data_IF_616306943331
#
_entry.id   IF_616306943331
#
_cell.length_a   1.000
_cell.length_b   1.000
_cell.length_c   1.000
_cell.angle_alpha   90.00
_cell.angle_beta   90.00
_cell.angle_gamma   90.00
#
_symmetry.space_group_name_H-M   'P 1'
#
loop_
_entity.id
_entity.type
_entity.pdbx_description
1 polymer ?
#
# COMPACT_ATOMS: atom_id res chain seq x y z
N UNK A 1 9.66 -23.59 4.50
CA UNK A 1 7.63 -23.69 5.41
C UNK A 1 6.57 -23.80 4.56
N UNK A 2 5.94 -24.53 4.91
CA UNK A 2 4.41 -24.12 3.90
C UNK A 2 3.31 -22.68 4.56
N UNK A 3 3.54 -21.82 4.00
CA UNK A 3 2.76 -20.42 4.00
C UNK A 3 1.49 -20.38 3.50
N UNK A 4 0.25 -19.89 4.48
CA UNK A 4 -0.70 -19.74 3.57
C UNK A 4 -1.15 -17.90 3.74
N UNK A 5 -1.45 -17.12 3.07
CA UNK A 5 -1.83 -16.46 2.69
C UNK A 5 -3.46 -15.84 2.48
N UNK A 6 -3.82 -15.26 3.34
CA UNK A 6 -5.35 -14.87 3.19
C UNK A 6 -6.00 -13.93 3.59
N UNK A 7 -7.66 -13.67 2.80
CA UNK A 7 -7.96 -12.12 3.03
C UNK A 7 -7.28 -11.31 2.06
N UNK A 8 -6.83 -11.31 1.35
CA UNK A 8 -6.84 -10.42 -0.18
C UNK A 8 -7.46 -10.78 -1.43
N UNK A 9 -7.60 -10.24 -2.44
CA UNK A 9 -7.91 -10.84 -3.31
C UNK A 9 -7.88 -11.55 -4.36
N UNK A 10 -6.28 -12.13 -4.37
CA UNK A 10 -5.31 -12.75 -4.78
C UNK A 10 -3.81 -11.88 -5.89
N UNK A 11 -3.68 -12.56 -6.02
CA UNK A 11 -2.27 -12.08 -7.02
C UNK A 11 -2.50 -12.86 -8.69
N UNK A 12 -2.32 -12.41 -10.05
CA UNK A 12 -1.11 -11.20 -10.10
C UNK A 12 -1.88 -9.69 -9.28
N UNK A 13 -1.42 -8.94 -8.48
CA UNK A 13 -2.38 -7.69 -7.96
C UNK A 13 -2.93 -6.60 -9.12
N UNK A 14 -4.03 -6.76 -8.92
CA UNK A 14 -5.15 -5.64 -10.09
C UNK A 14 -5.62 -4.81 -9.42
N UNK A 15 -5.70 -4.70 -8.05
CA UNK A 15 -6.77 -3.48 -7.21
C UNK A 15 -5.89 -2.61 -6.46
N UNK A 16 -5.09 -3.50 -5.32
CA UNK A 16 -4.86 -2.50 -3.96
C UNK A 16 -3.82 -3.27 -3.61
N UNK A 17 -3.09 -2.05 -2.14
CA UNK A 17 -2.48 -2.36 -1.64
C UNK A 17 -2.15 -3.75 -1.18
N UNK A 18 -2.70 -4.29 -0.11
CA UNK A 18 -2.55 -5.69 0.43
C UNK A 18 -2.60 -6.58 -0.86
N UNK A 19 -3.12 -6.66 -2.49
CA UNK A 19 -2.55 -7.58 -3.45
C UNK A 19 -1.48 -7.45 -3.81
N UNK A 20 -0.67 -5.98 -3.78
CA UNK A 20 0.65 -5.68 -4.46
C UNK A 20 1.46 -6.34 -2.72
N UNK A 21 1.03 -5.88 -1.79
CA UNK A 21 2.20 -6.52 -0.59
C UNK A 21 1.95 -8.27 -0.65
N UNK A 22 0.48 -8.51 -1.14
CA UNK A 22 0.71 -10.59 -1.45
C UNK A 22 1.46 -11.00 -2.65
N UNK A 23 1.86 -10.10 -3.66
CA UNK A 23 2.48 -10.34 -4.37
C UNK A 23 4.09 -10.61 -4.61
N UNK A 24 4.17 -9.29 -3.66
CA UNK A 24 6.05 -9.15 -3.31
C UNK A 24 6.11 -9.83 -1.99
N UNK A 25 5.75 -10.07 -1.33
CA UNK A 25 6.05 -11.27 0.04
C UNK A 25 5.65 -12.92 -0.75
N UNK A 26 5.12 -12.98 -1.59
CA UNK A 26 4.82 -14.81 -1.77
C UNK A 26 5.54 -15.02 -2.91
N UNK A 27 6.12 -13.95 -3.65
CA UNK A 27 6.84 -14.73 -4.89
C UNK A 27 8.35 -14.54 -4.51
N UNK A 28 9.11 -13.57 -3.41
CA UNK A 28 10.06 -13.65 -2.67
C UNK A 28 10.72 -14.71 -1.69
N UNK A 29 8.84 -14.72 -1.18
CA UNK A 29 9.29 -16.11 0.20
C UNK A 29 9.76 -17.13 -0.95
N UNK A 30 8.62 -17.90 -1.79
CA UNK A 30 8.90 -18.69 -2.83
C UNK A 30 10.45 -18.79 -3.58
N UNK A 31 11.20 -17.97 -3.56
CA UNK A 31 12.41 -17.92 -3.91
C UNK A 31 13.18 -18.40 -3.23
N UNK A 32 13.05 -17.84 -1.99
CA UNK A 32 13.71 -18.57 -0.96
C UNK A 32 13.36 -19.92 -0.01
N UNK A 33 12.74 -20.66 -1.25
CA UNK A 33 12.69 -22.17 -0.93
C UNK A 33 11.61 -21.97 0.00
N UNK A 34 10.48 -21.00 0.27
CA UNK A 34 9.13 -21.85 0.96
C UNK A 34 8.03 -22.24 -0.03
N UNK A 35 6.79 -22.86 0.13
CA UNK A 35 6.24 -23.13 -0.58
C UNK A 35 4.61 -22.25 0.07
N UNK A 36 4.47 -21.65 -0.82
CA UNK A 36 3.36 -20.45 -0.31
C UNK A 36 2.35 -20.47 -1.02
N UNK A 37 1.21 -20.45 -0.69
CA UNK A 37 0.33 -20.79 -0.86
C UNK A 37 -1.07 -19.32 -1.07
N UNK A 38 -1.56 -18.55 -1.63
CA UNK A 38 -2.08 -17.29 -1.97
C UNK A 38 -3.75 -17.46 -2.17
N UNK A 39 -4.70 -17.52 -1.17
CA UNK A 39 -6.04 -17.71 -1.57
C UNK A 39 -6.89 -16.29 -2.15
N UNK A 40 -7.38 -16.94 -3.20
CA UNK A 40 -7.59 -15.44 -4.57
C UNK A 40 -9.18 -16.40 -4.70
N UNK A 41 -10.02 -14.96 -4.71
CA UNK A 41 -11.19 -14.77 -5.25
C UNK A 41 -11.45 -14.86 -6.61
N UNK A 42 -12.47 -15.66 -6.84
CA UNK A 42 -12.68 -16.19 -8.40
C UNK A 42 -13.22 -14.97 -9.56
N UNK A 43 -13.74 -14.05 -9.21
CA UNK A 43 -14.13 -12.99 -9.54
C UNK A 43 -12.68 -11.95 -10.32
N UNK A 44 -11.77 -12.21 -9.60
CA UNK A 44 -10.60 -11.32 -9.78
C UNK A 44 -9.69 -12.23 -10.46
N UNK A 45 -9.44 -13.12 -10.11
CA UNK A 45 -7.75 -14.38 -11.07
C UNK A 45 -9.08 -15.71 -11.29
N UNK A 46 -9.10 -16.19 -12.55
CA UNK A 46 -8.97 -17.54 -13.20
C UNK A 46 -8.96 -18.72 -12.63
N UNK A 47 -10.39 -19.25 -12.25
CA UNK A 47 -9.84 -20.93 -11.24
C UNK A 47 -8.79 -21.46 -12.10
N UNK A 48 -8.61 -21.01 -13.59
CA UNK A 48 -7.68 -21.98 -14.63
C UNK A 48 -6.53 -21.87 -14.30
N UNK A 49 -6.08 -20.54 -13.26
CA UNK A 49 -4.49 -20.31 -13.03
C UNK A 49 -4.22 -20.54 -11.64
N UNK A 50 -3.68 -21.65 -11.61
CA UNK A 50 -3.17 -22.51 -10.74
C UNK A 50 -2.03 -21.90 -10.07
N UNK A 51 -0.91 -21.10 -10.59
CA UNK A 51 0.09 -20.54 -10.06
C UNK A 51 0.73 -19.36 -10.79
N UNK A 52 1.48 -18.69 -9.73
CA UNK A 52 2.42 -17.63 -10.09
C UNK A 52 3.39 -17.20 -9.96
N UNK A 53 4.50 -17.35 -10.62
CA UNK A 53 5.86 -17.20 -10.08
C UNK A 53 6.09 -17.93 -9.33
N UNK A 54 5.53 -19.50 -9.02
CA UNK A 54 6.10 -20.53 -8.10
C UNK A 54 5.29 -20.53 -7.13
N UNK A 55 4.53 -19.28 -6.97
CA UNK A 55 3.18 -19.51 -5.81
C UNK A 55 2.30 -20.28 -6.29
N UNK A 56 1.55 -20.73 -5.22
CA UNK A 56 0.38 -21.61 -5.48
C UNK A 56 -1.13 -20.98 -5.90
N UNK A 57 -1.68 -20.72 -6.33
CA UNK A 57 -3.11 -19.93 -6.16
C UNK A 57 -4.28 -20.98 -5.95
N UNK A 58 -5.01 -21.00 -4.96
CA UNK A 58 -5.82 -21.52 -4.33
C UNK A 58 -7.82 -20.53 -4.49
N UNK A 59 -8.22 -20.79 -5.62
CA UNK A 59 -9.03 -20.12 -5.90
C UNK A 59 -10.27 -20.07 -5.79
N UNK A 60 -10.68 -19.59 -4.54
CA UNK A 60 -12.70 -19.59 -4.19
C UNK A 60 -13.63 -19.01 -4.63
N UNK A 61 -14.60 -19.28 -4.59
CA UNK A 61 -15.72 -18.74 -4.62
C UNK A 61 -16.18 -17.36 -3.50
N UNK A 62 -16.70 -16.46 -4.05
CA UNK A 62 -17.34 -15.60 -2.85
C UNK A 62 -18.62 -14.87 -3.38
N UNK A 63 -18.98 -14.28 -2.41
CA UNK A 63 -20.91 -13.32 -2.62
C UNK A 63 -19.87 -11.73 -2.89
N UNK A 64 -20.50 -11.70 -4.34
CA UNK A 64 -20.31 -10.33 -4.93
C UNK A 64 -20.64 -8.82 -4.15
N UNK A 65 -20.46 -8.62 -2.82
CA UNK A 65 -21.34 -7.70 -1.96
C UNK A 65 -20.23 -6.84 -1.23
N UNK A 66 -20.48 -5.51 -1.19
CA UNK A 66 -19.67 -4.61 -0.42
C UNK A 66 -19.00 -5.18 0.97
N UNK A 67 -19.94 -5.88 1.74
CA UNK A 67 -20.09 -6.37 2.74
C UNK A 67 -19.23 -7.79 3.24
N UNK A 68 -19.71 -8.59 2.08
CA UNK A 68 -19.46 -10.02 2.26
C UNK A 68 -18.23 -10.59 1.64
N UNK A 69 -18.17 -9.90 0.25
CA UNK A 69 -17.48 -10.10 -0.03
C UNK A 69 -15.93 -10.64 0.61
N UNK A 70 -15.21 -10.27 1.01
CA UNK A 70 -13.98 -9.97 2.02
C UNK A 70 -14.22 -11.44 3.34
N UNK A 71 -15.20 -11.43 3.96
CA UNK A 71 -15.51 -11.92 5.08
C UNK A 71 -16.32 -13.47 4.85
N UNK A 72 -16.91 -13.89 3.49
CA UNK A 72 -17.26 -15.06 3.20
C UNK A 72 -16.21 -15.56 2.56
N UNK A 73 -15.34 -15.25 1.54
CA UNK A 73 -13.84 -15.60 0.91
C UNK A 73 -13.13 -15.71 1.89
N UNK A 74 -12.69 -15.17 2.88
CA UNK A 74 -11.72 -15.34 3.90
C UNK A 74 -12.46 -16.82 4.88
N UNK A 75 -13.54 -16.82 5.10
CA UNK A 75 -14.45 -17.78 5.73
C UNK A 75 -13.84 -18.64 5.23
N UNK A 76 -14.45 -19.26 3.45
CA UNK A 76 -13.82 -20.13 2.66
C UNK A 76 -12.30 -20.99 2.84
N UNK A 77 -11.56 -19.30 2.55
CA UNK A 77 -10.46 -19.98 2.71
C UNK A 77 -9.86 -20.43 4.00
N UNK A 78 -10.38 -19.99 4.97
CA UNK A 78 -9.81 -20.69 6.50
C UNK A 78 -10.04 -22.42 6.54
N UNK A 79 -11.44 -22.57 6.30
CA UNK A 79 -11.58 -24.32 6.29
C UNK A 79 -11.39 -24.76 5.37
N UNK A 80 -10.63 -24.14 3.79
CA UNK A 80 -10.10 -24.81 2.96
C UNK A 80 -8.43 -25.18 3.45
N UNK A 81 -8.01 -23.94 4.02
CA UNK A 81 -6.40 -23.82 4.57
C UNK A 81 -6.60 -25.18 5.83
N UNK A 82 -6.83 -25.42 6.33
CA UNK A 82 -6.98 -26.78 7.20
C UNK A 82 -7.29 -28.06 7.30
N UNK A 83 -7.27 -28.44 5.81
CA UNK A 83 -7.46 -29.62 5.49
C UNK A 83 -5.99 -29.63 4.57
N UNK A 84 -5.30 -28.91 4.32
CA UNK A 84 -3.49 -28.74 3.51
C UNK A 84 -2.40 -27.93 4.62
N UNK A 85 -2.94 -28.62 5.71
CA UNK A 85 -1.54 -28.48 7.38
C UNK A 85 -0.71 -27.31 6.81
N UNK A 86 -0.82 -26.05 6.99
CA UNK A 86 0.38 -25.18 6.83
C UNK A 86 1.15 -24.98 7.94
N UNK A 87 2.24 -24.66 7.99
CA UNK A 87 3.13 -24.22 8.81
C UNK A 87 2.72 -23.00 9.79
N UNK A 88 2.53 -21.94 8.99
CA UNK A 88 2.14 -20.67 9.34
C UNK A 88 0.89 -19.96 8.39
N UNK A 89 0.67 -19.66 8.84
CA UNK A 89 -0.98 -18.20 8.24
C UNK A 89 -0.76 -16.90 8.45
N UNK A 90 -0.72 -16.45 7.39
CA UNK A 90 -0.74 -14.79 7.56
C UNK A 90 -1.90 -14.35 6.36
N UNK A 91 -2.87 -13.79 7.59
CA UNK A 91 -4.60 -13.33 7.37
C UNK A 91 -4.26 -11.64 7.43
N UNK A 92 -4.57 -10.89 5.95
CA UNK A 92 -4.45 -9.83 5.87
C UNK A 92 -6.30 -8.82 6.01
N UNK A 93 -6.23 -7.79 6.50
CA UNK A 93 -7.12 -6.84 7.46
C UNK A 93 -7.95 -7.30 8.43
N UNK A 94 -8.11 -6.46 8.98
CA UNK A 94 -8.25 -6.33 11.10
C UNK A 94 -9.63 -7.22 10.59
N UNK A 95 -10.35 -7.48 9.41
CA UNK A 95 -12.02 -7.83 9.60
C UNK A 95 -12.35 -8.93 9.31
N UNK A 96 -10.99 -9.85 9.29
CA UNK A 96 -11.02 -11.11 9.04
C UNK A 96 -10.39 -12.12 10.17
N UNK A 97 -10.02 -11.38 11.21
CA UNK A 97 -9.89 -11.56 12.74
C UNK A 97 -10.55 -12.98 13.12
N UNK A 98 -11.89 -12.72 13.01
CA UNK A 98 -12.46 -14.08 13.90
C UNK A 98 -12.34 -14.87 13.05
N UNK A 99 -11.77 -15.44 11.92
CA UNK A 99 -11.59 -16.64 11.33
C UNK A 99 -10.19 -17.37 11.86
N UNK A 100 -9.41 -16.59 12.65
CA UNK A 100 -8.14 -16.79 13.30
C UNK A 100 -8.67 -18.07 14.14
N UNK A 101 -9.55 -18.31 14.34
CA UNK A 101 -9.32 -19.76 15.60
C UNK A 101 -9.45 -20.71 14.98
N UNK A 102 -10.28 -20.44 13.87
CA UNK A 102 -10.54 -21.70 12.61
C UNK A 102 -9.23 -22.38 12.51
N UNK A 103 -8.07 -21.69 12.54
CA UNK A 103 -6.65 -22.33 11.39
C UNK A 103 -6.17 -22.52 12.78
N UNK A 104 -6.08 -21.83 14.18
CA UNK A 104 -5.43 -22.25 15.37
C UNK A 104 -5.48 -23.77 16.03
N UNK A 105 -7.15 -23.89 15.71
CA UNK A 105 -7.61 -24.98 16.28
C UNK A 105 -7.27 -26.52 15.68
N UNK A 106 -6.42 -26.11 14.45
CA UNK A 106 -5.80 -27.27 13.36
C UNK A 106 -4.15 -27.07 14.23
N UNK A 107 -4.18 -26.36 15.16
CA UNK A 107 -1.95 -26.27 15.14
C UNK A 107 -1.88 -25.45 14.12
N UNK A 108 -2.18 -24.50 13.32
CA UNK A 108 -1.50 -23.53 12.63
C UNK A 108 -1.44 -22.30 13.11
N UNK A 109 -0.28 -21.78 13.37
CA UNK A 109 -0.02 -20.63 14.08
C UNK A 109 -0.49 -19.27 12.92
N UNK A 110 -1.23 -18.56 13.56
CA UNK A 110 -2.00 -17.49 12.66
C UNK A 110 -1.21 -16.10 12.70
N UNK A 111 -0.39 -15.13 12.14
CA UNK A 111 -0.44 -13.61 12.10
C UNK A 111 -1.67 -12.92 11.82
N UNK A 112 -2.15 -11.67 11.54
CA UNK A 112 -3.32 -10.71 11.15
C UNK A 112 -2.06 -9.59 11.21
N UNK A 113 -2.40 -8.98 9.57
CA UNK A 113 -1.63 -7.98 9.34
C UNK A 113 -3.24 -6.77 9.32
N UNK A 114 -3.01 -5.73 10.50
CA UNK A 114 -4.56 -5.06 10.08
C UNK A 114 -3.99 -3.56 9.92
N UNK A 115 -3.05 -3.85 8.65
CA UNK A 115 -2.75 -2.23 8.19
C UNK A 115 -3.58 -1.01 8.49
N UNK A 116 -4.13 -0.53 8.00
CA UNK A 116 -4.65 0.73 8.84
C UNK A 116 -6.31 0.87 9.42
N UNK A 117 -6.21 2.27 9.92
CA UNK A 117 -7.86 2.13 11.08
C UNK A 117 -8.97 1.97 9.97
N UNK A 118 -9.50 1.01 9.57
CA UNK A 118 -10.79 1.09 8.43
C UNK A 118 -11.72 1.40 8.81
N UNK A 119 -11.83 1.57 10.16
CA UNK A 119 -13.05 2.13 10.59
C UNK A 119 -13.22 3.83 10.59
N UNK A 120 -12.20 4.31 10.55
CA UNK A 120 -11.86 5.88 10.15
C UNK A 120 -12.47 5.96 8.47
N UNK A 121 -12.63 5.00 7.82
CA UNK A 121 -12.53 5.26 6.26
C UNK A 121 -14.79 5.88 6.23
N UNK A 122 -14.63 6.96 5.37
CA UNK A 122 -15.65 7.43 4.98
C UNK A 122 -16.68 6.52 4.21
N UNK A 123 -16.61 5.51 3.49
CA UNK A 123 -16.84 4.35 2.78
C UNK A 123 -17.99 3.66 3.41
N UNK A 124 -17.66 3.44 4.51
CA UNK A 124 -18.47 2.96 5.93
C UNK A 124 -19.41 3.11 6.71
N UNK A 125 -20.76 2.93 6.54
CA UNK A 125 -21.62 3.18 7.36
C UNK A 125 -21.70 3.05 8.76
N UNK A 126 -22.59 2.84 9.48
CA UNK A 126 -22.33 2.97 11.05
C UNK A 126 -22.06 1.54 11.68
N UNK A 127 -23.17 0.68 10.77
CA UNK A 127 -22.69 -0.87 10.83
C UNK A 127 -21.42 -1.61 10.73
N UNK A 128 -20.98 -1.13 9.24
CA UNK A 128 -19.71 -1.38 8.97
C UNK A 128 -18.24 -0.75 10.04
N UNK A 129 -18.63 0.44 10.70
CA UNK A 129 -17.66 0.81 11.15
C UNK A 129 -17.99 0.33 13.08
N UNK A 130 -19.12 0.03 13.15
CA UNK A 130 -18.83 -1.06 14.18
C UNK A 130 -18.29 -2.76 14.07
N UNK A 131 -18.81 -2.88 13.21
CA UNK A 131 -17.87 -4.31 12.44
C UNK A 131 -16.37 -4.07 13.25
N UNK A 132 -16.10 -3.36 12.19
CA UNK A 132 -14.66 -2.76 11.92
C UNK A 132 -13.50 -2.55 13.40
N UNK A 133 -14.60 -1.95 14.27
CA UNK A 133 -13.95 -1.73 15.65
C UNK A 133 -14.37 -3.07 16.65
N UNK A 134 -15.41 -3.99 16.20
CA UNK A 134 -15.24 -5.46 16.86
C UNK A 134 -13.95 -6.38 16.19
N UNK A 135 -13.76 -6.05 14.82
CA UNK A 135 -12.59 -6.76 14.74
C UNK A 135 -11.05 -6.28 14.66
N UNK A 136 -11.00 -5.01 14.83
CA UNK A 136 -10.00 -4.28 15.44
C UNK A 136 -9.78 -5.04 17.04
N UNK A 137 -10.62 -5.00 17.91
CA UNK A 137 -10.34 -5.94 18.92
C UNK A 137 -10.23 -6.96 19.24
N UNK A 138 -10.63 -7.91 17.78
CA UNK A 138 -10.46 -9.66 17.66
C UNK A 138 -9.02 -9.30 17.08
N UNK A 139 -8.77 -8.57 16.37
CA UNK A 139 -7.21 -8.85 16.10
C UNK A 139 -6.05 -8.90 17.03
N UNK A 140 -6.38 -8.40 18.33
CA UNK A 140 -5.60 -8.27 19.27
C UNK A 140 -5.63 -9.33 20.38
N UNK A 141 -6.63 -10.37 20.18
CA UNK A 141 -7.09 -11.58 20.55
C UNK A 141 -7.02 -13.05 20.16
N UNK A 142 -7.42 -12.95 19.12
CA UNK A 142 -7.62 -14.54 18.29
C UNK A 142 -6.42 -14.90 17.80
N UNK A 143 -5.68 -13.88 16.52
CA UNK A 143 -3.94 -14.50 15.85
C UNK A 143 -2.80 -14.93 17.00
N UNK A 144 -2.11 -15.62 16.71
CA UNK A 144 -1.27 -15.67 17.61
C UNK A 144 0.04 -14.49 17.70
N UNK A 145 -0.12 -13.37 16.44
CA UNK A 145 0.94 -12.62 16.61
C UNK A 145 -0.34 -11.53 15.47
N UNK A 146 -0.32 -10.01 15.90
CA UNK A 146 -0.68 -8.91 15.46
C UNK A 146 0.47 -8.51 14.50
N UNK A 147 0.19 -8.16 13.37
CA UNK A 147 1.90 -7.29 12.36
C UNK A 147 0.27 -5.81 11.99
N UNK A 148 1.28 -4.93 12.50
CA UNK A 148 0.92 -3.30 11.86
C UNK A 148 2.10 -3.08 10.91
N UNK A 149 1.33 -2.04 10.20
CA UNK A 149 2.44 -1.76 8.91
C UNK A 149 2.89 -0.13 9.20
N UNK A 150 2.97 0.48 10.41
CA UNK A 150 3.22 1.46 10.64
C UNK A 150 3.72 2.02 12.11
N UNK A 151 3.87 2.98 12.84
CA UNK A 151 4.73 2.98 14.20
C UNK A 151 3.27 3.66 14.67
N UNK A 152 2.96 4.30 13.95
CA UNK A 152 1.84 5.35 14.46
C UNK A 152 0.10 4.38 14.15
N UNK A 153 0.04 3.25 13.66
CA UNK A 153 -1.13 2.01 14.03
C UNK A 153 -0.10 1.42 15.23
N UNK A 154 0.82 1.06 15.67
CA UNK A 154 1.42 0.08 16.59
C UNK A 154 1.13 1.12 18.00
N UNK A 155 1.21 2.13 17.83
CA UNK A 155 1.48 3.07 19.53
C UNK A 155 -0.66 3.12 19.61
N UNK A 156 -1.04 3.18 18.70
CA UNK A 156 -2.73 3.41 18.35
C UNK A 156 -2.98 2.20 19.22
N UNK A 157 -2.73 0.88 18.44
CA UNK A 157 -2.95 -0.52 19.14
C UNK A 157 -2.89 -0.56 20.37
N UNK A 158 -1.48 -0.27 20.62
CA UNK A 158 -0.68 -0.28 22.37
C UNK A 158 -1.72 0.57 23.51
N UNK A 159 -1.80 2.26 22.54
CA UNK A 159 -2.37 3.01 23.66
C UNK A 159 -3.92 2.66 23.71
N UNK A 160 -4.92 1.99 22.68
CA UNK A 160 -6.33 1.85 23.23
C UNK A 160 -6.56 0.61 23.43
N UNK A 161 -5.36 -0.64 23.05
CA UNK A 161 -5.92 -2.07 23.65
C UNK A 161 -4.97 -2.94 24.42
N UNK A 162 -4.02 -1.89 25.17
CA UNK A 162 -2.89 -2.44 25.47
C UNK A 162 -2.60 -3.53 24.73
N UNK A 163 -2.18 -3.83 23.25
CA UNK A 163 -1.98 -5.18 22.82
C UNK A 163 -0.26 -4.67 21.99
N UNK A 164 0.20 -5.56 22.26
CA UNK A 164 1.44 -5.77 21.37
C UNK A 164 1.70 -6.20 20.03
N UNK A 165 2.01 -5.37 19.08
CA UNK A 165 2.27 -6.23 17.44
C UNK A 165 3.98 -6.08 17.52
N UNK A 166 4.17 -6.65 16.19
CA UNK A 166 5.46 -6.46 15.46
C UNK A 166 4.64 -5.48 14.02
N UNK A 167 5.49 -4.61 13.82
CA UNK A 167 6.18 -3.69 13.30
C UNK A 167 7.04 -3.99 12.22
N UNK A 168 5.93 -4.62 10.87
CA UNK A 168 6.49 -4.38 9.67
C UNK A 168 5.72 -3.61 8.52
N UNK A 169 6.77 -2.65 7.97
CA UNK A 169 6.11 -1.82 7.06
C UNK A 169 5.95 -2.58 5.74
N UNK A 170 5.12 -1.44 4.61
CA UNK A 170 5.13 -2.90 3.32
C UNK A 170 6.57 -2.03 2.57
N UNK A 171 6.61 -2.46 1.86
CA UNK A 171 7.98 -2.43 0.89
C UNK A 171 7.96 -1.68 -0.44
N UNK A 172 8.82 -1.53 -1.04
CA UNK A 172 9.17 -1.17 -2.30
C UNK A 172 10.73 -1.25 -2.96
N UNK A 173 10.61 -1.26 -4.53
CA UNK A 173 11.81 -1.29 -4.87
C UNK A 173 12.23 0.17 -5.62
N UNK A 174 13.72 0.26 -5.41
CA UNK A 174 14.05 1.50 -5.92
C UNK A 174 14.62 1.02 -7.76
N UNK A 175 14.10 1.37 -8.38
CA UNK A 175 13.98 1.41 -9.78
C UNK A 175 14.04 2.42 -10.83
N UNK A 176 14.27 3.27 -11.30
CA UNK A 176 14.61 3.96 -12.30
C UNK A 176 14.96 3.90 -13.95
N UNK A 177 14.20 3.08 -14.22
CA UNK A 177 14.18 2.64 -16.24
C UNK A 177 12.86 3.32 -16.92
N UNK A 178 13.02 4.49 -17.10
CA UNK A 178 11.92 5.61 -17.60
C UNK A 178 11.76 4.95 -18.96
N UNK A 179 10.25 4.36 -19.36
CA UNK A 179 10.04 4.58 -20.87
C UNK A 179 9.09 5.46 -21.44
N UNK A 180 9.92 6.40 -21.79
CA UNK A 180 9.48 7.96 -22.10
C UNK A 180 8.20 7.98 -22.92
N UNK A 181 8.60 6.58 -24.28
CA UNK A 181 7.70 7.20 -25.26
C UNK A 181 6.09 6.25 -24.46
N UNK A 182 5.94 5.40 -23.47
CA UNK A 182 4.61 4.83 -23.03
C UNK A 182 3.71 6.21 -23.13
N UNK A 183 4.41 7.33 -21.84
CA UNK A 183 3.00 7.58 -21.91
C UNK A 183 2.73 8.94 -22.32
N UNK A 184 2.91 8.77 -23.66
CA UNK A 184 2.75 9.89 -24.69
C UNK A 184 1.01 9.44 -24.83
N UNK A 185 0.98 8.55 -24.90
CA UNK A 185 -0.65 7.91 -25.31
C UNK A 185 -1.76 8.62 -23.88
N UNK A 186 -1.22 8.89 -23.07
CA UNK A 186 -2.13 10.21 -22.20
C UNK A 186 -2.09 11.27 -22.49
N UNK A 187 -1.40 11.83 -23.69
CA UNK A 187 -1.45 13.42 -24.33
C UNK A 187 -0.22 14.37 -23.02
N UNK A 188 0.75 13.51 -22.32
CA UNK A 188 1.70 13.86 -21.70
C UNK A 188 3.17 13.71 -22.46
N UNK A 189 4.37 14.65 -21.43
CA UNK A 189 5.36 14.55 -21.96
C UNK A 189 6.41 14.29 -20.63
N UNK A 190 6.88 13.36 -21.14
CA UNK A 190 8.21 12.48 -19.61
C UNK A 190 8.23 14.28 -19.03
N UNK A 191 8.70 14.19 -17.63
CA UNK A 191 8.86 15.43 -16.47
C UNK A 191 8.16 16.23 -16.94
N UNK A 192 7.01 16.25 -17.47
CA UNK A 192 6.00 17.54 -17.68
C UNK A 192 4.30 17.50 -17.31
N UNK A 193 4.23 16.39 -15.85
CA UNK A 193 3.48 16.23 -15.59
C UNK A 193 3.41 16.20 -14.44
N UNK A 194 2.64 16.54 -13.12
CA UNK A 194 1.88 15.83 -11.86
C UNK A 194 0.99 14.73 -11.30
N UNK A 195 1.64 14.08 -10.70
CA UNK A 195 1.07 12.43 -11.29
C UNK A 195 0.29 12.71 -9.66
N UNK A 196 -0.85 12.29 -9.88
CA UNK A 196 -1.75 11.46 -8.52
C UNK A 196 -2.20 10.28 -9.08
N UNK A 197 -2.21 9.15 -8.22
CA UNK A 197 -2.53 8.03 -7.84
C UNK A 197 -3.16 7.58 -6.67
N UNK A 198 -4.79 7.24 -7.03
CA UNK A 198 -4.84 6.73 -5.75
C UNK A 198 -6.80 5.98 -6.02
N UNK A 199 -7.48 5.38 -5.68
CA UNK A 199 -8.98 5.12 -6.03
C UNK A 199 -9.68 6.66 -5.39
N UNK A 200 -10.73 6.68 -6.40
CA UNK A 200 -11.07 8.15 -6.25
C UNK A 200 -12.51 7.63 -5.36
N UNK A 201 -11.59 7.70 -4.06
CA UNK A 201 -13.06 7.62 -2.49
C UNK A 201 -12.66 8.92 -2.17
N UNK A 202 -13.75 9.73 -1.26
CA UNK A 202 -13.41 10.88 -0.94
C UNK A 202 -12.40 11.00 0.51
N UNK A 203 -12.34 10.06 0.88
CA UNK A 203 -10.97 9.91 1.93
C UNK A 203 -9.15 9.87 1.01
N UNK A 204 -9.30 10.14 -0.18
CA UNK A 204 -8.12 10.42 -0.26
C UNK A 204 -7.92 11.26 -1.24
N UNK A 205 -9.07 12.21 -1.03
CA UNK A 205 -8.81 13.99 -1.27
C UNK A 205 -8.48 14.37 -2.52
N UNK A 206 -8.76 13.73 -3.95
CA UNK A 206 -8.53 14.27 -5.39
C UNK A 206 -8.74 15.60 -5.42
N UNK A 207 -9.99 15.52 -4.58
CA UNK A 207 -11.05 16.99 -4.71
C UNK A 207 -9.82 18.27 -4.54
N UNK A 208 -9.16 17.43 -3.30
CA UNK A 208 -8.37 18.93 -2.76
C UNK A 208 -7.29 18.91 -3.97
N UNK A 209 -6.54 18.13 -3.75
CA UNK A 209 -5.78 17.53 -5.44
C UNK A 209 -5.99 18.72 -6.63
N UNK A 210 -7.41 18.65 -6.96
CA UNK A 210 -7.70 19.24 -8.12
C UNK A 210 -7.57 21.17 -8.09
N UNK A 211 -8.53 21.08 -6.65
CA UNK A 211 -8.60 22.53 -6.75
C UNK A 211 -7.31 23.26 -5.91
N UNK A 212 -6.28 22.46 -5.40
CA UNK A 212 -4.86 22.72 -5.54
C UNK A 212 -4.24 23.23 -6.64
N UNK A 213 -4.28 22.36 -7.77
CA UNK A 213 -3.92 22.75 -8.93
C UNK A 213 -4.23 23.80 -9.97
N UNK A 214 -5.55 23.78 -9.73
CA UNK A 214 -6.22 24.92 -10.53
C UNK A 214 -5.61 26.45 -9.98
N UNK A 215 -5.59 26.73 -8.83
CA UNK A 215 -4.40 27.43 -8.40
C UNK A 215 -2.92 27.83 -9.11
N UNK A 216 -2.09 26.79 -9.37
CA UNK A 216 -1.25 26.75 -9.83
C UNK A 216 -0.92 27.67 -11.27
N UNK A 217 0.25 28.56 -11.24
CA UNK A 217 0.50 28.65 -12.86
C UNK A 217 1.52 28.31 -13.55
N UNK A 218 0.85 27.05 -14.30
CA UNK A 218 1.97 26.06 -14.79
C UNK A 218 1.83 25.62 -16.43
N UNK A 219 2.38 25.39 -16.96
CA UNK A 219 2.29 24.76 -18.68
C UNK A 219 2.27 22.87 -18.24
N UNK A 220 2.56 22.59 -16.73
CA UNK A 220 2.67 21.15 -16.24
C UNK A 220 0.79 20.82 -16.82
N UNK A 221 0.93 19.17 -16.56
CA UNK A 221 -0.03 18.77 -16.70
C UNK A 221 -0.72 18.16 -15.56
N UNK A 222 -2.01 18.45 -14.75
CA UNK A 222 -2.30 16.74 -13.61
C UNK A 222 -2.75 15.27 -14.39
N UNK A 223 -1.95 14.59 -13.81
CA UNK A 223 -2.62 13.42 -14.11
C UNK A 223 -3.54 12.46 -13.37
N UNK A 224 -4.17 12.53 -12.89
CA UNK A 224 -5.44 11.80 -11.75
C UNK A 224 -5.29 10.36 -12.31
N UNK A 225 -4.79 8.85 -11.74
CA UNK A 225 -4.61 7.82 -12.27
C UNK A 225 -5.69 6.93 -10.72
N UNK A 226 -6.25 6.40 -11.78
CA UNK A 226 -7.64 5.57 -10.85
C UNK A 226 -9.34 5.68 -10.35
N UNK A 227 -9.67 4.96 -10.27
CA UNK A 227 -11.34 4.86 -10.61
C UNK A 227 -11.75 4.47 -9.09
N UNK A 228 -13.28 4.56 -9.00
CA UNK A 228 -13.52 3.62 -8.14
C UNK A 228 -15.59 3.75 -8.34
N UNK A 229 -15.78 2.16 -9.14
CA UNK A 229 -16.69 2.16 -9.91
C UNK A 229 -17.81 2.52 -9.01
N UNK A 230 -17.77 2.10 -7.75
CA UNK A 230 -19.07 2.46 -6.35
C UNK A 230 -18.59 3.67 -5.77
N UNK A 231 -18.47 4.77 -6.34
CA UNK A 231 -17.82 5.71 -6.23
C UNK A 231 -18.68 6.71 -7.27
N UNK A 232 -19.12 6.52 -8.25
CA UNK A 232 -19.65 7.37 -9.57
C UNK A 232 -20.47 8.77 -9.00
N UNK A 233 -21.14 8.98 -8.19
CA UNK A 233 -21.47 10.57 -7.50
C UNK A 233 -19.90 11.14 -7.12
N UNK A 234 -19.18 10.77 -6.62
CA UNK A 234 -17.74 11.27 -6.45
C UNK A 234 -16.73 11.86 -7.94
N UNK A 235 -16.73 10.80 -8.64
CA UNK A 235 -16.08 10.56 -9.86
C UNK A 235 -16.94 11.91 -10.55
N UNK A 236 -17.88 12.25 -10.18
CA UNK A 236 -19.01 12.69 -11.32
C UNK A 236 -18.47 14.25 -10.61
N UNK A 237 -18.23 14.48 -9.68
CA UNK A 237 -18.46 15.71 -8.95
C UNK A 237 -16.51 16.35 -8.93
N UNK A 238 -15.66 15.53 -9.26
CA UNK A 238 -14.22 15.65 -9.72
C UNK A 238 -14.11 15.86 -10.98
N UNK A 239 -14.55 15.43 -11.75
CA UNK A 239 -15.26 15.40 -13.31
C UNK A 239 -15.41 16.80 -13.57
N UNK A 240 -16.83 17.45 -12.61
CA UNK A 240 -17.24 18.70 -12.81
C UNK A 240 -15.98 20.19 -12.38
N UNK A 241 -15.17 19.47 -11.45
CA UNK A 241 -14.66 20.69 -10.47
C UNK A 241 -13.27 20.85 -11.46
N UNK A 242 -13.29 19.73 -12.09
CA UNK A 242 -11.52 20.15 -13.00
C UNK A 242 -12.66 20.30 -14.93
N UNK A 243 -14.17 20.70 -14.42
CA UNK A 243 -14.19 21.20 -15.85
C UNK A 243 -13.57 22.61 -15.74
N UNK A 244 -13.73 22.34 -17.69
CA UNK A 244 -12.48 23.92 -17.99
C UNK A 244 -11.00 24.28 -17.73
N UNK A 245 -10.59 23.41 -17.45
CA UNK A 245 -9.29 23.54 -16.73
C UNK A 245 -8.56 21.87 -17.52
N UNK A 246 -8.36 22.34 -19.03
CA UNK A 246 -7.77 21.20 -20.24
C UNK A 246 -6.43 20.64 -19.71
N UNK A 247 -5.71 20.91 -18.44
CA UNK A 247 -4.53 20.80 -18.40
C UNK A 247 -4.53 19.21 -17.19
N UNK A 248 -5.84 19.18 -16.92
CA UNK A 248 -6.34 17.71 -15.52
C UNK A 248 -6.95 16.49 -16.65
N UNK A 249 -5.82 15.91 -16.31
CA UNK A 249 -6.27 14.38 -17.05
C UNK A 249 -6.82 13.27 -16.50
N UNK A 250 -7.51 12.61 -16.27
CA UNK A 250 -8.30 11.76 -15.85
C UNK A 250 -7.86 10.11 -16.75
N UNK A 251 -7.18 9.20 -15.99
CA UNK A 251 -6.89 7.89 -16.75
C UNK A 251 -7.54 6.74 -16.53
N UNK A 252 -8.49 6.80 -15.56
CA UNK A 252 -8.76 5.63 -15.11
C UNK A 252 -7.85 4.64 -14.46
N UNK A 253 -8.28 3.42 -14.41
CA UNK A 253 -7.02 2.36 -14.04
C UNK A 253 -6.03 1.82 -14.78
N UNK A 254 -5.02 2.50 -14.39
CA UNK A 254 -3.77 2.11 -15.24
C UNK A 254 -3.06 0.95 -14.05
N UNK A 255 -2.40 0.11 -14.77
CA UNK A 255 -1.82 -1.06 -14.18
C UNK A 255 -0.27 -1.63 -14.89
N UNK A 256 0.42 -2.09 -14.67
CA UNK A 256 1.40 -3.02 -15.05
C UNK A 256 2.19 -1.87 -15.33
N UNK A 257 3.15 -2.27 -16.79
CA UNK A 257 4.26 -1.25 -17.09
C UNK A 257 3.52 -0.30 -17.41
N UNK A 258 2.28 0.50 -18.19
CA UNK A 258 2.07 1.33 -17.89
C UNK A 258 1.91 2.27 -16.73
N UNK A 259 1.83 1.55 -15.91
CA UNK A 259 1.62 1.81 -14.12
C UNK A 259 2.84 2.70 -13.94
N UNK A 260 3.75 1.67 -14.21
CA UNK A 260 5.34 1.94 -14.03
C UNK A 260 6.03 3.45 -14.73
N UNK A 261 5.49 3.32 -15.78
CA UNK A 261 5.97 4.50 -17.07
C UNK A 261 5.43 5.89 -16.17
N UNK A 262 4.68 6.08 -16.08
CA UNK A 262 3.62 6.66 -15.52
C UNK A 262 4.40 7.34 -14.23
N UNK A 263 4.93 6.81 -13.33
CA UNK A 263 5.52 6.89 -12.05
C UNK A 263 6.91 7.11 -12.38
N UNK A 264 7.75 6.42 -13.37
CA UNK A 264 8.95 7.23 -13.58
C UNK A 264 9.07 8.13 -14.14
N UNK A 265 8.31 8.33 -14.59
CA UNK A 265 8.57 9.65 -15.83
C UNK A 265 7.38 11.42 -15.24
N UNK A 266 6.91 10.81 -14.17
CA UNK A 266 6.45 12.15 -13.38
C UNK A 266 7.34 13.22 -12.75
N UNK A 267 7.10 14.63 -13.14
CA UNK A 267 8.09 15.48 -12.22
C UNK A 267 8.06 15.65 -11.10
N UNK A 268 6.71 15.34 -10.25
CA UNK A 268 6.43 15.18 -9.16
C UNK A 268 4.99 14.37 -8.75
N UNK A 269 5.00 13.98 -7.59
CA UNK A 269 3.97 13.28 -7.37
C UNK A 269 3.39 13.96 -5.80
N UNK A 270 2.06 13.95 -6.24
CA UNK A 270 1.31 14.18 -4.62
C UNK A 270 0.43 12.77 -4.21
N UNK A 271 0.36 12.58 -3.00
CA UNK A 271 -0.57 12.16 -2.34
C UNK A 271 -1.24 12.75 -1.13
N UNK A 272 -2.57 12.37 -1.76
CA UNK A 272 -3.77 12.81 -0.69
C UNK A 272 -4.07 12.16 0.55
N UNK A 273 -3.92 10.60 0.76
CA UNK A 273 -4.88 10.29 1.54
C UNK A 273 -4.84 9.87 3.02
N UNK A 274 -5.66 10.45 3.45
CA UNK A 274 -6.17 10.06 5.18
C UNK A 274 -6.12 9.38 5.55
N UNK A 275 -6.37 8.33 5.51
CA UNK A 275 -6.58 6.96 6.34
C UNK A 275 -5.48 5.67 5.43
N UNK A 276 -4.48 5.26 6.43
CA UNK A 276 -4.04 3.90 5.96
C UNK A 276 -3.05 3.79 7.12
N UNK A 277 -1.73 2.56 6.88
CA UNK A 277 -0.80 3.11 7.43
C UNK A 277 0.29 3.18 6.32
N UNK A 278 0.91 2.66 5.94
CA UNK A 278 1.78 2.58 5.16
C UNK A 278 1.81 2.36 3.64
N UNK A 279 1.41 3.54 2.80
CA UNK A 279 0.49 3.40 1.62
C UNK A 279 1.27 2.64 0.38
N UNK A 280 1.49 1.38 -0.05
CA UNK A 280 2.10 1.48 -1.60
C UNK A 280 2.20 2.32 -2.15
N UNK A 281 0.97 2.95 -3.22
CA UNK A 281 1.12 3.97 -3.78
C UNK A 281 2.66 4.75 -3.64
N UNK A 282 2.45 5.50 -2.39
CA UNK A 282 3.60 6.17 -1.64
C UNK A 282 4.99 5.88 -1.25
N UNK A 283 5.43 4.56 -1.16
CA UNK A 283 5.98 4.09 -1.39
C UNK A 283 7.10 3.68 -2.58
N UNK A 284 5.94 3.42 -3.64
CA UNK A 284 6.89 3.12 -5.54
C UNK A 284 6.80 4.05 -5.87
N UNK A 285 5.97 5.38 -5.59
CA UNK A 285 6.57 6.77 -6.06
C UNK A 285 7.76 7.45 -5.51
N UNK A 286 7.71 7.18 -4.55
CA UNK A 286 9.66 7.45 -3.59
C UNK A 286 10.83 6.12 -4.12
N UNK A 287 10.32 5.13 -4.38
CA UNK A 287 11.40 3.92 -4.95
C UNK A 287 11.43 4.44 -6.44
N UNK A 288 10.32 4.99 -7.53
CA UNK A 288 10.93 5.12 -8.91
C UNK A 288 11.31 6.71 -8.92
N UNK A 289 11.85 7.18 -7.69
CA UNK A 289 12.45 8.65 -7.58
C UNK A 289 11.49 9.45 -7.53
N UNK A 290 10.27 9.92 -7.21
CA UNK A 290 9.39 11.19 -7.52
C UNK A 290 10.14 11.99 -6.36
N UNK A 291 10.21 13.10 -6.94
CA UNK A 291 9.50 14.13 -5.69
C UNK A 291 8.09 14.16 -4.88
N UNK A 292 7.87 13.71 -3.54
CA UNK A 292 6.99 13.72 -3.12
C UNK A 292 6.35 14.93 -2.63
N UNK A 293 5.15 15.48 -2.96
CA UNK A 293 4.24 16.26 -1.83
C UNK A 293 2.93 15.20 -1.51
N UNK A 294 2.71 15.12 0.32
CA UNK A 294 1.98 14.35 1.15
C UNK A 294 1.15 15.10 1.79
N UNK A 295 0.01 15.23 2.07
CA UNK A 295 -1.00 14.97 3.10
C UNK A 295 -0.18 15.14 4.49
N UNK A 296 -0.15 15.67 5.67
CA UNK A 296 0.41 16.09 6.97
C UNK A 296 -0.21 15.25 7.72
N UNK A 297 -0.52 14.03 7.05
CA UNK A 297 -0.99 13.10 8.28
C UNK A 297 0.06 12.00 9.17
N UNK A 298 -0.32 11.90 10.12
CA UNK A 298 0.98 10.95 10.96
C UNK A 298 1.35 10.14 9.93
N UNK A 299 1.09 9.10 9.42
CA UNK A 299 1.39 8.01 8.86
C UNK A 299 2.19 8.07 7.54
N UNK A 300 1.08 9.38 6.91
CA UNK A 300 2.21 9.69 5.47
C UNK A 300 3.45 10.64 5.97
N UNK A 301 3.22 11.10 6.75
CA UNK A 301 4.70 12.19 7.63
C UNK A 301 5.70 10.67 8.08
N UNK A 302 5.37 10.24 8.92
CA UNK A 302 6.39 8.09 9.34
C UNK A 302 7.08 7.99 8.06
N UNK A 303 6.32 8.11 6.64
CA UNK A 303 6.35 7.07 5.48
C UNK A 303 7.57 8.00 4.90
N UNK A 304 7.24 9.00 4.86
CA UNK A 304 8.21 10.21 3.81
C UNK A 304 9.36 10.48 4.78
N UNK A 305 9.24 11.04 5.98
CA UNK A 305 10.21 11.59 6.61
C UNK A 305 10.84 12.79 6.33
N UNK A 306 12.16 13.21 6.03
CA UNK A 306 12.62 14.46 5.41
C UNK A 306 12.71 14.18 3.60
N UNK A 307 12.34 13.15 3.20
CA UNK A 307 12.46 12.77 2.08
C UNK A 307 10.99 13.13 1.24
N UNK A 308 10.35 14.01 1.69
CA UNK A 308 8.97 14.37 1.50
C UNK A 308 8.19 16.10 1.15
N UNK A 309 7.80 16.63 0.97
CA UNK A 309 7.09 17.94 0.67
C UNK A 309 5.66 17.94 1.62
N UNK A 310 5.36 18.17 3.05
CA UNK A 310 4.13 17.58 3.88
C UNK A 310 3.15 19.32 3.03
N UNK A 311 2.20 18.89 3.11
CA UNK A 311 0.91 19.97 3.07
C UNK A 311 -0.24 19.59 4.26
N UNK A 312 -0.97 20.95 4.52
CA UNK A 312 -1.94 20.61 5.26
C UNK A 312 -3.20 20.83 4.71
N UNK A 313 -3.41 21.22 3.33
CA UNK A 313 -4.65 21.90 2.64
C UNK A 313 -4.23 22.03 1.18
N UNK A 314 -5.58 22.26 0.51
CA UNK A 314 -4.88 22.93 -0.58
C UNK A 314 -5.01 24.25 -1.20
N UNK A 315 -4.42 25.11 -0.19
CA UNK A 315 -4.03 26.43 -0.53
C UNK A 315 -2.12 26.46 -0.41
N UNK A 316 -1.94 25.30 0.81
CA UNK A 316 -0.66 25.20 1.17
C UNK A 316 0.18 24.31 0.26
N UNK A 317 -0.98 23.40 -0.50
CA UNK A 317 -0.39 22.52 -1.55
C UNK A 317 -0.09 23.16 -2.56
N UNK A 318 -1.20 24.05 -2.85
CA UNK A 318 -0.66 25.04 -4.31
C UNK A 318 0.64 26.05 -4.14
N UNK A 319 0.52 26.59 -3.13
CA UNK A 319 2.00 27.00 -2.90
C UNK A 319 3.26 26.36 -3.16
N UNK A 320 3.01 25.27 -2.50
CA UNK A 320 4.44 24.43 -2.29
C UNK A 320 4.54 23.53 -3.82
N UNK A 321 3.54 22.93 -4.48
CA UNK A 321 3.23 23.01 -6.20
C UNK A 321 3.71 23.52 -6.61
N UNK A 322 3.75 24.91 -6.41
CA UNK A 322 3.87 26.27 -7.37
C UNK A 322 5.75 26.64 -7.38
N UNK A 323 6.37 26.04 -6.01
CA UNK A 323 7.30 26.32 -5.72
C UNK A 323 8.29 25.07 -6.26
N UNK A 324 8.08 23.77 -6.05
CA UNK A 324 8.66 22.44 -6.44
C UNK A 324 8.80 22.67 -7.81
N UNK A 325 7.16 23.02 -8.61
CA UNK A 325 7.18 23.77 -10.48
C UNK A 325 8.38 24.09 -10.96
N UNK A 326 8.70 25.24 -10.14
CA UNK A 326 9.68 26.44 -10.85
C UNK A 326 11.32 25.65 -10.20
N UNK A 327 11.55 24.99 -9.47
CA UNK A 327 12.79 24.80 -8.99
C UNK A 327 13.08 23.12 -8.90
N UNK A 328 14.29 22.68 -10.61
CA UNK A 328 14.06 21.92 -10.57
C UNK A 328 15.58 20.84 -9.47
N UNK A 329 16.34 21.98 -9.44
CA UNK A 329 17.55 21.23 -7.92
C UNK A 329 16.68 21.10 -7.11
N UNK A 330 15.79 21.32 -6.11
CA UNK A 330 14.91 21.14 -5.18
C UNK A 330 14.23 19.46 -5.44
N UNK A 331 13.64 19.48 -6.72
CA UNK A 331 12.89 18.09 -7.27
C UNK A 331 14.25 17.65 -6.86
N UNK A 332 15.51 17.77 -7.25
CA UNK A 332 16.23 16.74 -7.79
C UNK A 332 17.05 16.08 -6.26
N UNK A 333 16.63 16.90 -5.32
CA UNK A 333 17.18 16.58 -4.01
C UNK A 333 16.61 15.62 -3.36
N UNK A 334 14.72 16.25 -3.62
CA UNK A 334 13.98 15.18 -2.75
C UNK A 334 13.86 13.56 -3.53
N UNK A 335 13.89 13.83 -4.75
CA UNK A 335 14.09 12.23 -5.44
C UNK A 335 14.90 11.62 -4.58
N UNK A 336 16.53 12.20 -4.82
CA UNK A 336 17.47 11.19 -4.59
C UNK A 336 17.40 11.03 -2.94
N UNK A 337 16.67 11.81 -1.88
CA UNK A 337 16.25 11.62 -0.51
C UNK A 337 15.24 9.98 -0.63
N UNK A 338 14.37 10.26 -1.41
CA UNK A 338 12.81 9.63 -1.68
C UNK A 338 13.41 7.96 -1.52
N UNK A 339 14.48 7.61 -2.79
CA UNK A 339 15.19 6.78 -3.00
C UNK A 339 16.04 6.42 -1.90
N UNK A 340 16.97 7.22 -1.39
CA UNK A 340 17.63 6.82 0.07
C UNK A 340 16.98 6.01 1.02
N UNK A 341 15.52 6.93 1.11
CA UNK A 341 15.16 6.38 2.33
C UNK A 341 14.36 4.82 2.09
N UNK A 342 13.45 4.93 1.09
CA UNK A 342 13.20 3.57 0.67
C UNK A 342 13.78 2.39 1.05
N UNK A 343 15.52 2.33 0.45
CA UNK A 343 16.45 1.56 0.18
C UNK A 343 16.82 1.10 2.05
N UNK A 344 16.70 2.22 2.69
CA UNK A 344 16.97 2.26 4.37
C UNK A 344 15.50 1.60 4.80
N UNK A 345 14.70 1.96 5.06
CA UNK A 345 13.74 2.01 5.77
C UNK A 345 12.77 1.10 4.98
N UNK A 346 12.65 1.00 3.81
CA UNK A 346 11.37 0.15 3.40
C UNK A 346 11.58 -0.54 2.11
N UNK A 347 13.24 -1.54 1.75
CA UNK A 347 13.23 -2.38 0.90
C UNK A 347 12.72 -3.76 1.20
N UNK A 348 12.30 -4.19 0.23
CA UNK A 348 11.73 -5.34 0.48
C UNK A 348 12.08 -6.57 1.14
N UNK A 349 13.83 -6.72 1.22
CA UNK A 349 14.45 -7.76 1.29
C UNK A 349 14.49 -7.76 2.73
N UNK A 350 14.34 -6.62 3.11
CA UNK A 350 14.43 -6.45 5.11
C UNK A 350 12.62 -6.78 5.24
N UNK A 351 11.67 -6.47 4.57
CA UNK A 351 10.64 -6.75 4.49
C UNK A 351 10.13 -8.48 4.63
N UNK A 352 10.87 -8.95 3.74
CA UNK A 352 10.52 -10.24 3.71
C UNK A 352 11.78 -11.09 4.72
N UNK A 353 12.21 -10.75 5.18
CA UNK A 353 13.30 -10.71 6.40
C UNK A 353 12.29 -10.92 7.47
N UNK A 354 11.91 -9.78 7.82
CA UNK A 354 11.13 -9.86 9.11
C UNK A 354 9.98 -10.79 8.77
N UNK A 355 9.21 -11.24 7.86
CA UNK A 355 7.62 -11.89 7.96
C UNK A 355 8.52 -13.52 7.77
N UNK A 356 9.64 -13.31 7.56
CA UNK A 356 10.25 -15.16 7.15
C UNK A 356 10.89 -15.24 8.92
N UNK A 357 11.39 -14.36 9.93
CA UNK A 357 12.05 -14.58 11.35
C UNK A 357 9.92 -14.91 11.74
N UNK A 358 9.09 -14.12 11.73
CA UNK A 358 7.89 -13.36 12.25
C UNK A 358 7.35 -15.09 12.00
N UNK A 359 7.12 -15.82 11.04
CA UNK A 359 6.95 -17.19 10.97
C UNK A 359 7.63 -18.88 11.62
N UNK A 360 8.82 -18.20 11.45
CA UNK A 360 9.50 -19.37 12.05
C UNK A 360 9.82 -18.93 13.69
N UNK A 361 9.63 -17.88 13.84
CA UNK A 361 9.14 -17.70 15.92
C UNK A 361 8.19 -18.42 16.14
N UNK A 362 7.06 -18.10 15.58
CA UNK A 362 5.52 -18.62 15.18
C UNK A 362 5.50 -20.49 15.27
N UNK A 363 6.37 -21.10 14.98
CA UNK A 363 6.54 -21.98 14.22
C UNK A 363 7.91 -23.13 15.69
N UNK A 364 8.22 -21.72 16.66
CA UNK A 364 9.07 -22.42 17.53
C UNK A 364 10.64 -22.90 16.56
N UNK A 365 10.67 -22.31 15.24
CA UNK A 365 12.24 -22.36 14.65
C UNK A 365 13.12 -20.91 15.10
N UNK A 366 14.52 -21.54 14.39
CA UNK A 366 15.26 -20.55 15.13
C UNK A 366 15.59 -20.37 12.99
N UNK A 367 15.52 -19.04 12.37
CA UNK A 367 15.92 -19.00 11.71
C UNK A 367 17.01 -17.88 11.38
N UNK A 368 18.32 -18.25 11.14
CA UNK A 368 19.64 -17.55 10.86
C UNK A 368 19.61 -15.97 11.05
N UNK A 369 19.98 -15.60 11.51
CA UNK A 369 20.31 -14.09 11.46
C UNK A 369 20.72 -13.56 10.25
N UNK A 370 19.92 -12.72 9.77
CA UNK A 370 20.00 -12.07 8.13
C UNK A 370 21.74 -11.52 7.99
N UNK A 371 22.38 -12.09 6.96
CA UNK A 371 23.87 -11.49 7.08
C UNK A 371 23.58 -9.97 6.86
N UNK A 372 24.48 -8.97 7.79
CA UNK A 372 24.24 -8.15 7.63
C UNK A 372 25.00 -7.38 6.19
N UNK A 373 24.08 -6.97 5.72
CA UNK A 373 24.46 -6.35 3.98
C UNK A 373 25.38 -5.35 4.25
N UNK A 374 26.73 -5.38 3.44
CA UNK A 374 27.58 -4.83 3.90
C UNK A 374 27.65 -2.95 3.12
N UNK A 375 26.47 -3.08 2.60
CA UNK A 375 25.99 -1.67 2.23
C UNK A 375 25.19 -0.71 3.02
N UNK A 376 25.16 -0.37 4.04
CA UNK A 376 24.63 0.67 4.77
C UNK A 376 25.86 2.11 4.44
N UNK A 377 25.63 2.71 3.68
CA UNK A 377 26.39 4.24 3.85
C UNK A 377 26.15 4.57 4.90
N UNK A 378 27.29 5.23 5.88
CA UNK A 378 26.96 5.58 7.18
C UNK A 378 26.37 6.68 6.31
N UNK A 379 25.42 7.56 7.33
CA UNK A 379 24.43 8.64 7.59
C UNK A 379 25.42 9.54 7.41
N UNK A 380 25.51 10.97 6.77
CA UNK A 380 26.18 11.96 6.74
C UNK A 380 25.75 12.44 8.39
N UNK A 381 26.67 13.57 9.12
CA UNK A 381 26.29 13.90 10.27
C UNK A 381 24.97 14.86 10.18
N UNK A 382 24.25 15.57 10.91
CA UNK A 382 22.91 15.80 11.03
C UNK A 382 23.89 17.42 10.76
N UNK A 383 23.54 18.09 9.58
CA UNK A 383 23.51 19.42 9.49
C UNK A 383 22.13 20.69 9.93
N UNK A 384 22.19 20.84 11.69
CA UNK A 384 20.91 21.41 11.61
C UNK A 384 20.72 22.64 10.84
N UNK A 385 19.98 22.30 10.06
CA UNK A 385 18.80 24.10 9.31
C UNK A 385 17.82 24.01 9.78
N UNK A 386 18.11 25.11 10.32
CA UNK A 386 16.91 25.93 11.24
C UNK A 386 16.10 27.17 9.68
N UNK A 387 14.52 26.22 9.31
CA UNK A 387 14.17 27.61 8.62
C UNK A 387 12.54 27.26 9.28
#
# INVERSE_FOLDING_TARGET
MRIAILGTRGIPASYGGFETFAEHLATRLVARGHEVTVYCRAHYVSPRQLEYQGVRLEVLPTIRHKYFDTVVHTFLSAFHAVAHRFDAALICNAANAPFSPILRFTGTPVAINVDGLEHKRKKWGWLGRRYYRFAEYLSTVLPNEMVTDAQVIQDYYQARHNAPSTMIAYGSEVERRPERAMVRKWRVEPNRYVLYVSRLEPENNAHLVIEAFKKVRTAYRLLIVGDAPYAESYISRLKAQARGDKRIIFTGFVFGQDYRALQQNAYCYVHATEVGGTHPALLEAMGYGNCVLTLATPENIEVVGDAGVPYIDEYDLAEKLQRVLRDGSLVQAFRNRAQTRIRTHYDWETVVDQYEQLFARMCGRTVAAPAKRADAVEAPAEVSTQI
#
